data_IF_618480532402
#
_entry.id   IF_618480532402
#
_cell.length_a   1.000
_cell.length_b   1.000
_cell.length_c   1.000
_cell.angle_alpha   90.00
_cell.angle_beta   90.00
_cell.angle_gamma   90.00
#
_symmetry.space_group_name_H-M   'P 1'
#
loop_
_entity.id
_entity.type
_entity.pdbx_description
1 polymer ?
#
# COMPACT_ATOMS: atom_id res chain seq x y z
N UNK A 1 13.72 30.59 -28.96
CA UNK A 1 13.93 30.49 -27.56
C UNK A 1 12.63 31.98 -26.99
N UNK A 2 11.69 30.99 -26.43
CA UNK A 2 10.44 31.52 -25.29
C UNK A 2 9.90 30.26 -24.33
N UNK A 3 10.44 30.41 -23.63
CA UNK A 3 9.92 29.30 -22.51
C UNK A 3 8.75 29.33 -21.59
N UNK A 4 7.49 29.09 -21.44
CA UNK A 4 6.41 28.74 -20.49
C UNK A 4 5.27 28.08 -20.78
N UNK A 5 5.07 26.88 -21.22
CA UNK A 5 3.71 26.28 -21.25
C UNK A 5 4.36 24.83 -21.03
N UNK A 6 3.87 24.59 -19.59
CA UNK A 6 3.93 23.14 -19.09
C UNK A 6 2.78 23.18 -17.79
N UNK A 7 1.15 23.04 -18.34
CA UNK A 7 0.31 23.05 -17.23
C UNK A 7 -0.97 22.70 -18.32
N UNK A 8 -0.75 21.51 -19.21
CA UNK A 8 -1.98 21.20 -19.48
C UNK A 8 -1.59 19.73 -19.41
N UNK A 9 -2.37 18.60 -19.08
CA UNK A 9 -1.65 16.85 -18.75
C UNK A 9 -2.62 16.41 -20.23
N UNK A 10 -0.69 15.63 -20.45
CA UNK A 10 -0.74 14.94 -21.28
C UNK A 10 -1.70 13.84 -21.87
N UNK A 11 -3.02 14.57 -23.17
CA UNK A 11 -4.18 13.31 -23.10
C UNK A 11 -3.99 12.20 -22.90
N UNK A 12 -3.03 11.48 -23.37
CA UNK A 12 -2.77 10.36 -23.24
C UNK A 12 -2.24 9.48 -22.38
N UNK A 13 -1.57 10.37 -21.14
CA UNK A 13 -1.64 9.83 -19.93
C UNK A 13 -2.65 10.25 -18.85
N UNK A 14 -3.62 11.39 -19.44
CA UNK A 14 -4.75 11.04 -19.02
C UNK A 14 -5.50 9.79 -19.08
N UNK A 15 -5.90 9.59 -20.59
CA UNK A 15 -6.64 8.62 -21.40
C UNK A 15 -6.25 6.78 -20.57
N UNK A 16 -4.67 7.05 -20.02
CA UNK A 16 -4.15 5.95 -19.62
C UNK A 16 -4.57 5.46 -18.50
N UNK A 17 -4.58 6.58 -17.62
CA UNK A 17 -5.00 6.65 -15.83
C UNK A 17 -6.32 6.40 -16.03
N UNK A 18 -7.32 6.97 -16.10
CA UNK A 18 -8.89 6.60 -16.71
C UNK A 18 -9.22 4.82 -17.17
N UNK A 19 -8.29 4.60 -18.47
CA UNK A 19 -8.60 3.33 -18.29
C UNK A 19 -7.95 2.60 -16.85
N UNK A 20 -6.94 2.45 -16.27
CA UNK A 20 -6.43 1.71 -15.21
C UNK A 20 -7.41 1.92 -14.03
N UNK A 21 -7.93 3.00 -13.70
CA UNK A 21 -9.08 3.11 -12.43
C UNK A 21 -10.45 2.55 -12.66
N UNK A 22 -10.37 1.82 -14.36
CA UNK A 22 -11.74 1.14 -14.63
C UNK A 22 -12.48 0.03 -13.78
N UNK A 23 -10.86 -1.03 -13.55
CA UNK A 23 -11.10 -1.66 -12.72
C UNK A 23 -11.12 -2.01 -11.19
N UNK A 24 -12.03 -2.15 -11.25
CA UNK A 24 -11.84 -1.89 -9.63
C UNK A 24 -11.35 -3.09 -8.61
N UNK A 25 -10.76 -2.54 -7.69
CA UNK A 25 -9.45 -2.74 -6.57
C UNK A 25 -8.62 -3.24 -7.25
N UNK A 26 -8.07 -3.03 -8.63
CA UNK A 26 -7.07 -2.49 -9.15
C UNK A 26 -6.08 -1.24 -8.87
N UNK A 27 -4.75 -1.76 -8.72
CA UNK A 27 -4.04 -0.85 -8.67
C UNK A 27 -3.03 -1.29 -9.51
N UNK A 28 -3.20 -0.30 -10.90
CA UNK A 28 -2.31 -0.51 -11.83
C UNK A 28 -1.65 0.60 -12.17
N UNK A 29 -0.09 0.29 -12.92
CA UNK A 29 0.45 1.68 -13.08
C UNK A 29 1.49 1.10 -14.02
N UNK A 30 1.55 1.91 -15.34
CA UNK A 30 2.18 2.08 -16.46
C UNK A 30 3.92 2.55 -16.25
N UNK A 31 4.37 2.03 -16.93
CA UNK A 31 6.15 2.32 -16.87
C UNK A 31 6.08 2.26 -18.17
N UNK A 32 7.30 2.98 -19.02
CA UNK A 32 7.54 3.37 -20.02
C UNK A 32 8.90 3.11 -20.44
N UNK A 33 9.67 2.07 -21.09
CA UNK A 33 11.20 1.80 -21.38
C UNK A 33 11.39 2.12 -22.60
N UNK A 34 12.17 3.35 -22.59
CA UNK A 34 11.94 3.91 -24.38
C UNK A 34 13.31 2.59 -25.09
N UNK A 35 13.97 2.19 -24.37
CA UNK A 35 15.05 1.58 -24.77
C UNK A 35 14.69 0.27 -25.98
N UNK A 36 13.68 -0.57 -25.15
CA UNK A 36 12.94 -1.96 -25.90
C UNK A 36 11.83 -1.01 -26.26
N UNK A 37 10.80 0.31 -26.59
CA UNK A 37 9.86 0.56 -26.51
C UNK A 37 8.75 -0.33 -26.07
N UNK A 38 8.88 -0.84 -24.72
CA UNK A 38 7.91 -1.50 -23.78
C UNK A 38 6.95 -0.45 -23.01
N UNK A 39 5.55 -0.43 -22.57
CA UNK A 39 4.83 -0.31 -22.09
C UNK A 39 4.92 -1.18 -20.92
N UNK A 40 5.16 -1.59 -19.72
CA UNK A 40 5.16 -2.25 -18.69
C UNK A 40 4.04 -2.36 -17.90
N UNK A 41 2.53 -2.66 -17.65
CA UNK A 41 1.67 -2.68 -17.00
C UNK A 41 2.11 -3.49 -15.36
N UNK A 42 2.35 -2.70 -14.69
CA UNK A 42 2.72 -2.89 -13.22
C UNK A 42 1.47 -2.80 -11.95
N UNK A 43 1.24 -4.04 -11.60
CA UNK A 43 0.44 -3.45 -9.76
C UNK A 43 -0.23 -5.03 -9.81
N UNK A 44 -1.43 -4.85 -9.51
CA UNK A 44 -2.72 -5.64 -9.16
C UNK A 44 -3.94 -5.60 -9.38
N UNK A 45 -4.40 -6.78 -9.75
CA UNK A 45 -5.65 -6.94 -9.87
C UNK A 45 -6.58 -8.30 -9.07
N UNK A 46 -8.05 -8.37 -9.02
CA UNK A 46 -9.00 -9.14 -7.95
C UNK A 46 -8.49 -10.82 -8.67
N UNK A 47 -8.53 -10.60 -10.15
CA UNK A 47 -8.99 -12.22 -10.17
C UNK A 47 -7.84 -11.68 -11.67
N UNK A 48 -7.21 -13.23 -12.17
CA UNK A 48 -7.17 -13.26 -13.38
C UNK A 48 -7.24 -13.20 -14.67
N UNK A 49 -8.83 -13.14 -14.63
CA UNK A 49 -9.29 -12.93 -15.99
C UNK A 49 -9.39 -11.57 -16.43
N UNK A 50 -9.01 -10.81 -15.60
CA UNK A 50 -8.93 -9.00 -15.83
C UNK A 50 -7.38 -8.61 -16.42
N UNK A 51 -6.55 -9.20 -15.93
CA UNK A 51 -5.29 -9.11 -16.92
C UNK A 51 -5.60 -9.00 -18.48
N UNK A 52 -5.94 -9.96 -19.24
CA UNK A 52 -5.40 -9.91 -20.47
C UNK A 52 -6.78 -8.61 -21.20
N UNK A 53 -7.58 -8.43 -20.97
CA UNK A 53 -8.83 -7.50 -21.50
C UNK A 53 -7.85 -5.88 -21.17
N UNK A 54 -7.37 -5.66 -19.64
CA UNK A 54 -6.86 -4.24 -20.07
C UNK A 54 -5.33 -4.57 -20.51
N UNK A 55 -4.50 -5.40 -20.89
CA UNK A 55 -3.42 -5.53 -21.62
C UNK A 55 -3.76 -5.58 -22.86
N UNK A 56 -4.88 -5.92 -23.48
CA UNK A 56 -5.15 -5.95 -24.95
C UNK A 56 -5.88 -4.55 -24.94
N UNK A 57 -6.51 -3.82 -24.12
CA UNK A 57 -7.15 -2.41 -24.33
C UNK A 57 -5.69 -1.52 -24.41
N UNK A 58 -4.62 -1.35 -23.80
CA UNK A 58 -3.35 -0.70 -23.60
C UNK A 58 -2.86 -1.22 -24.82
N UNK A 59 -2.42 -2.21 -25.59
CA UNK A 59 -1.77 -2.52 -26.75
C UNK A 59 -2.77 -1.77 -28.09
N UNK A 60 -4.10 -1.51 -27.95
CA UNK A 60 -4.99 -0.80 -29.22
C UNK A 60 -4.50 0.37 -29.06
N UNK A 61 -4.44 1.04 -27.57
CA UNK A 61 -3.98 2.41 -27.31
C UNK A 61 -3.07 2.90 -28.12
N UNK A 62 -2.03 2.04 -27.88
CA UNK A 62 -0.19 2.08 -27.82
C UNK A 62 -0.10 1.90 -29.71
N UNK A 63 -1.02 1.12 -30.48
CA UNK A 63 -0.35 0.88 -31.75
C UNK A 63 0.47 -0.28 -31.72
N UNK A 64 1.06 -0.67 -32.72
CA UNK A 64 2.17 -1.54 -33.37
C UNK A 64 3.67 -1.12 -32.75
N UNK A 65 3.90 0.07 -32.68
CA UNK A 65 5.36 0.46 -32.44
C UNK A 65 5.79 0.23 -30.76
N UNK A 66 4.89 0.15 -30.00
CA UNK A 66 5.06 -0.08 -28.53
C UNK A 66 4.53 -1.38 -27.99
N UNK A 67 5.33 -2.11 -27.24
CA UNK A 67 4.89 -3.51 -27.38
C UNK A 67 4.46 -3.28 -25.86
N UNK A 68 3.31 -4.04 -25.03
CA UNK A 68 2.91 -4.14 -23.96
C UNK A 68 3.19 -5.32 -23.45
N UNK A 69 3.75 -5.25 -21.98
CA UNK A 69 4.40 -6.39 -21.00
C UNK A 69 3.13 -5.86 -19.57
N UNK A 70 3.32 -7.00 -18.91
CA UNK A 70 3.05 -7.04 -17.65
C UNK A 70 3.78 -7.96 -16.64
N UNK A 71 3.70 -7.30 -15.50
CA UNK A 71 4.45 -7.69 -13.93
C UNK A 71 2.99 -7.39 -13.13
N UNK A 72 1.53 -7.81 -13.84
CA UNK A 72 0.33 -8.39 -12.46
C UNK A 72 0.15 -9.39 -11.74
N UNK A 73 -0.10 -9.01 -10.40
CA UNK A 73 -0.28 -9.86 -9.35
C UNK A 73 -2.14 -9.99 -9.08
N UNK A 74 -2.23 -10.96 -8.96
CA UNK A 74 -3.49 -11.31 -8.56
C UNK A 74 -3.90 -11.44 -7.05
N UNK A 75 -4.53 -10.39 -6.46
CA UNK A 75 -4.80 -10.11 -5.27
C UNK A 75 -6.09 -10.58 -4.82
N UNK A 76 -6.64 -11.89 -4.52
CA UNK A 76 -7.77 -12.48 -3.99
C UNK A 76 -8.58 -11.57 -3.00
N UNK A 77 -9.81 -11.82 -3.08
CA UNK A 77 -10.86 -11.29 -1.59
C UNK A 77 -10.23 -11.97 -0.70
N UNK A 78 -9.85 -11.77 0.45
CA UNK A 78 -10.16 -10.39 0.90
C UNK A 78 -9.57 -9.03 0.82
N UNK A 79 -8.47 -9.66 0.64
CA UNK A 79 -7.07 -8.59 0.67
C UNK A 79 -7.54 -7.22 -0.51
N UNK A 80 -8.12 -7.51 -1.94
CA UNK A 80 -8.38 -6.80 -2.30
C UNK A 80 -9.55 -5.52 -1.43
N UNK A 81 -10.92 -6.05 -0.86
CA UNK A 81 -11.19 -5.14 0.16
C UNK A 81 -10.21 -4.81 0.95
N UNK A 82 -9.56 -5.34 1.70
CA UNK A 82 -8.49 -4.44 2.52
C UNK A 82 -8.18 -3.19 2.04
N UNK A 83 -7.55 -3.44 0.65
CA UNK A 83 -6.93 -1.83 -0.16
C UNK A 83 -7.75 -0.85 -0.09
N UNK A 84 -8.89 -1.40 -0.49
CA UNK A 84 -10.38 -0.37 -1.04
C UNK A 84 -10.16 0.32 0.44
N UNK A 85 -10.61 -0.81 1.27
CA UNK A 85 -10.98 0.28 2.82
C UNK A 85 -9.91 0.52 3.53
N UNK A 86 -7.99 0.36 2.82
CA UNK A 86 -7.27 1.68 3.53
C UNK A 86 -7.47 2.64 2.31
N UNK A 87 -7.31 2.91 1.30
CA UNK A 87 -7.79 4.08 0.26
C UNK A 87 -8.47 5.16 1.33
N UNK A 88 -9.73 4.61 1.24
CA UNK A 88 -10.87 4.93 1.73
C UNK A 88 -10.76 5.24 2.91
N UNK A 89 -9.64 5.38 4.00
CA UNK A 89 -9.60 6.02 5.55
C UNK A 89 -10.00 7.27 5.91
N UNK A 90 -9.63 8.31 4.58
CA UNK A 90 -9.56 9.73 4.29
C UNK A 90 -7.58 10.44 4.32
N UNK A 91 -7.31 9.30 4.84
CA UNK A 91 -5.49 9.64 4.36
C UNK A 91 -5.00 9.25 3.23
N UNK A 92 -3.73 10.34 2.83
CA UNK A 92 -3.34 10.40 1.44
C UNK A 92 -1.75 8.83 1.32
N UNK A 93 -1.80 8.23 0.40
CA UNK A 93 -1.07 7.86 0.46
C UNK A 93 0.37 8.74 0.38
N UNK A 94 1.31 7.85 1.15
CA UNK A 94 2.69 8.19 1.45
C UNK A 94 3.42 8.40 -0.09
N UNK A 95 4.00 9.57 -0.53
CA UNK A 95 4.97 9.73 -1.57
C UNK A 95 6.40 9.78 -1.52
N UNK A 96 6.75 9.77 0.12
CA UNK A 96 7.90 9.87 0.49
C UNK A 96 8.97 8.85 -0.39
N UNK A 97 8.18 7.78 -1.08
CA UNK A 97 9.78 6.65 -1.07
C UNK A 97 9.30 6.72 -2.95
N UNK A 98 8.78 7.54 -3.69
CA UNK A 98 8.20 7.74 -5.44
C UNK A 98 9.26 9.12 -5.72
N UNK A 99 9.89 8.64 -6.48
CA UNK A 99 10.86 9.84 -7.29
C UNK A 99 11.07 9.25 -8.44
N UNK A 100 10.22 8.33 -9.24
CA UNK A 100 10.35 8.54 -10.56
C UNK A 100 9.12 8.98 -11.42
N UNK A 101 9.28 9.89 -12.12
CA UNK A 101 8.46 10.77 -12.95
C UNK A 101 8.11 10.27 -13.97
N UNK A 102 8.54 8.80 -14.78
CA UNK A 102 8.68 8.55 -15.64
C UNK A 102 7.32 7.41 -15.36
N UNK A 103 6.60 6.98 -14.23
CA UNK A 103 5.65 6.82 -13.94
C UNK A 103 4.06 7.29 -13.92
N UNK A 104 3.32 6.16 -14.26
CA UNK A 104 1.53 6.60 -14.65
C UNK A 104 0.64 5.99 -14.06
N UNK A 105 -0.13 6.39 -13.02
CA UNK A 105 -1.24 5.33 -12.23
C UNK A 105 -1.41 5.92 -10.61
N UNK A 106 -1.98 4.83 -10.42
CA UNK A 106 -1.54 5.17 -8.68
C UNK A 106 -0.04 4.49 -8.48
N UNK A 107 0.44 5.21 -6.78
CA UNK A 107 1.86 4.77 -6.65
C UNK A 107 1.64 3.20 -6.00
N UNK A 108 2.27 2.67 -6.96
CA UNK A 108 2.65 1.01 -6.78
C UNK A 108 3.75 0.45 -6.21
N UNK A 109 3.96 1.24 -4.83
CA UNK A 109 4.71 2.11 -3.65
C UNK A 109 4.97 0.87 -2.81
N UNK A 110 4.43 -0.53 -3.25
CA UNK A 110 4.64 -1.24 -2.15
C UNK A 110 5.99 -2.11 -2.67
N UNK A 111 6.73 -2.50 -1.36
CA UNK A 111 8.30 -2.61 -0.88
C UNK A 111 7.44 -4.26 -0.80
N UNK A 112 7.71 -4.94 -1.73
CA UNK A 112 7.70 -6.52 -1.40
C UNK A 112 8.23 -7.30 -0.07
N UNK A 113 7.83 -7.96 0.94
CA UNK A 113 8.13 -8.81 1.81
C UNK A 113 7.80 -9.88 1.50
N UNK A 114 9.57 -10.56 1.18
CA UNK A 114 9.28 -12.08 1.03
C UNK A 114 9.23 -12.96 2.29
N UNK A 115 8.83 -13.52 2.67
CA UNK A 115 8.86 -14.84 3.83
C UNK A 115 8.43 -15.77 3.28
N UNK A 116 9.53 -16.92 4.50
CA UNK A 116 9.26 -18.91 3.69
C UNK A 116 8.60 -19.15 5.20
N UNK A 117 7.84 -20.27 5.10
CA UNK A 117 7.77 -21.29 6.66
C UNK A 117 8.94 -21.01 7.86
N UNK A 118 8.47 -20.38 8.96
CA UNK A 118 9.79 -20.77 9.78
C UNK A 118 10.19 -19.32 10.02
N UNK A 119 10.34 -18.64 9.04
CA UNK A 119 10.60 -17.26 9.28
C UNK A 119 9.67 -16.08 9.92
N UNK A 120 10.27 -15.00 11.17
CA UNK A 120 9.48 -13.95 11.58
C UNK A 120 9.28 -13.78 10.88
N UNK A 121 8.09 -12.78 10.69
CA UNK A 121 7.41 -11.23 9.90
C UNK A 121 8.12 -10.27 10.96
N UNK A 122 9.23 -9.95 10.36
CA UNK A 122 9.86 -8.49 10.45
C UNK A 122 10.08 -7.60 9.04
N UNK A 123 10.21 -5.88 9.70
CA UNK A 123 10.33 -5.08 8.70
C UNK A 123 10.68 -3.90 9.09
N UNK A 124 11.58 -3.01 8.86
CA UNK A 124 11.76 -1.63 8.94
C UNK A 124 11.18 -0.53 8.25
N UNK A 125 10.46 0.19 8.78
CA UNK A 125 10.01 1.67 8.18
C UNK A 125 10.52 2.83 9.10
N UNK A 126 10.05 4.09 7.66
CA UNK A 126 10.58 4.91 8.45
C UNK A 126 9.40 5.59 8.93
N UNK A 127 9.72 6.48 10.11
CA UNK A 127 8.66 7.51 10.37
C UNK A 127 8.18 9.24 8.80
N UNK A 128 7.56 9.11 9.35
CA UNK A 128 7.30 10.80 7.36
C UNK A 128 7.48 11.84 8.32
N UNK A 129 8.02 12.78 6.99
CA UNK A 129 8.62 13.67 7.40
C UNK A 129 7.98 14.81 8.64
N UNK A 130 7.23 14.50 9.39
CA UNK A 130 6.59 15.42 10.50
C UNK A 130 6.30 14.07 12.12
N UNK A 131 6.36 14.63 13.06
CA UNK A 131 6.60 13.73 14.12
C UNK A 131 4.79 13.37 14.35
N UNK A 132 4.60 11.93 14.39
CA UNK A 132 3.20 10.80 14.48
C UNK A 132 3.52 9.81 14.85
N UNK A 133 2.18 9.41 15.68
CA UNK A 133 2.02 8.45 15.83
C UNK A 133 1.69 7.46 14.07
N UNK A 134 2.16 6.02 14.91
CA UNK A 134 2.57 5.36 13.48
C UNK A 134 1.50 3.76 14.00
N UNK A 135 0.58 3.32 13.23
CA UNK A 135 -0.12 2.20 13.45
C UNK A 135 0.49 1.42 12.03
N UNK A 136 0.59 0.19 12.51
CA UNK A 136 1.14 -1.11 11.31
C UNK A 136 0.17 -2.32 11.84
N UNK A 137 -0.25 -2.90 10.93
CA UNK A 137 -1.42 -3.67 10.76
C UNK A 137 -1.24 -4.80 9.36
N UNK A 138 -1.48 -6.00 9.77
CA UNK A 138 -1.06 -6.97 9.03
C UNK A 138 -2.80 -7.84 8.58
N UNK A 139 -3.04 -7.51 7.10
CA UNK A 139 -4.16 -8.27 6.95
C UNK A 139 -4.36 -9.22 6.09
N UNK A 140 -4.76 -10.25 6.29
CA UNK A 140 -4.45 -11.98 6.28
C UNK A 140 -5.38 -12.46 5.17
N UNK A 141 -5.03 -13.82 4.79
CA UNK A 141 -5.80 -14.17 3.94
C UNK A 141 -7.08 -14.54 4.02
N UNK A 142 -7.80 -14.52 5.65
CA UNK A 142 -9.02 -14.96 6.40
C UNK A 142 -9.82 -13.36 6.55
N UNK A 143 -9.32 -12.27 5.86
CA UNK A 143 -9.50 -10.92 5.80
C UNK A 143 -10.23 -10.42 7.06
N UNK A 144 -9.16 -10.78 8.07
CA UNK A 144 -8.72 -10.38 9.83
C UNK A 144 -7.64 -9.40 9.36
N UNK A 145 -7.88 -8.18 10.53
CA UNK A 145 -6.29 -7.46 10.48
C UNK A 145 -5.76 -7.84 12.00
N UNK A 146 -4.31 -8.10 11.84
CA UNK A 146 -3.58 -7.96 13.18
C UNK A 146 -2.84 -7.26 13.13
N UNK A 147 -3.03 -6.52 14.45
CA UNK A 147 -1.88 -4.74 14.77
C UNK A 147 -1.14 -5.14 15.11
N UNK A 148 0.11 -5.41 14.72
CA UNK A 148 1.70 -5.17 14.82
C UNK A 148 2.24 -4.12 15.73
N UNK A 149 1.31 -2.99 15.47
CA UNK A 149 1.79 -1.72 16.20
C UNK A 149 0.71 -0.89 16.63
N UNK A 150 0.03 -0.12 17.66
CA UNK A 150 0.82 -0.13 19.12
C UNK A 150 0.14 -1.79 19.54
N UNK A 151 0.89 -2.44 20.85
CA UNK A 151 0.51 -3.32 20.91
C UNK A 151 0.75 -3.53 22.62
N UNK A 152 0.44 -4.50 23.60
CA UNK A 152 0.89 -4.66 24.83
C UNK A 152 2.59 -5.08 25.26
N UNK A 153 3.07 -5.15 24.12
CA UNK A 153 4.63 -5.03 23.33
C UNK A 153 5.31 -4.09 23.52
N UNK A 154 4.75 -3.37 22.39
CA UNK A 154 4.80 -2.27 21.87
C UNK A 154 3.90 -0.66 21.97
N UNK A 155 3.71 0.19 23.16
CA UNK A 155 2.99 0.74 23.42
C UNK A 155 2.97 1.90 22.31
N UNK A 156 2.17 2.73 22.15
CA UNK A 156 1.52 3.92 21.49
C UNK A 156 2.46 5.09 21.92
N UNK A 157 3.62 5.33 21.24
CA UNK A 157 4.64 6.61 20.94
C UNK A 157 4.59 7.75 20.26
N UNK A 158 4.69 8.87 20.64
CA UNK A 158 4.76 9.87 19.27
C UNK A 158 6.28 9.69 18.94
N UNK A 159 6.58 9.02 17.54
CA UNK A 159 7.67 9.05 16.77
C UNK A 159 8.48 10.25 15.90
N UNK A 160 9.37 10.71 16.39
CA UNK A 160 9.71 12.17 15.78
C UNK A 160 9.97 11.68 14.50
N UNK A 161 10.03 13.15 13.51
CA UNK A 161 10.28 12.64 11.60
C UNK A 161 11.46 11.96 11.46
N UNK A 162 11.18 11.26 10.75
CA UNK A 162 12.59 10.32 9.78
C UNK A 162 12.63 9.05 10.61
N UNK A 163 12.53 9.04 11.92
CA UNK A 163 12.71 7.80 12.45
C UNK A 163 12.88 6.71 12.21
N UNK A 164 13.60 5.70 11.89
CA UNK A 164 13.16 4.23 11.83
C UNK A 164 13.18 3.11 13.20
N UNK A 165 12.23 2.89 12.61
CA UNK A 165 11.02 1.70 13.45
C UNK A 165 11.09 0.32 12.80
N UNK A 166 11.33 -0.70 13.94
CA UNK A 166 11.18 -1.74 13.69
C UNK A 166 9.86 -2.14 13.64
N UNK A 167 9.39 -3.41 12.94
CA UNK A 167 7.84 -3.85 13.33
C UNK A 167 8.69 -5.66 13.26
N UNK A 168 7.49 -6.02 14.22
CA UNK A 168 7.80 -7.60 14.82
C UNK A 168 9.36 -7.77 15.40
N UNK A 169 9.81 -8.85 14.91
CA UNK A 169 11.00 -9.28 16.06
C UNK A 169 11.77 -10.33 14.98
N UNK A 170 12.87 -9.41 15.54
CA UNK A 170 13.92 -11.05 14.22
C UNK A 170 15.04 -11.22 15.20
N UNK A 171 15.19 -11.18 16.11
CA UNK A 171 15.45 -11.79 17.65
C UNK A 171 15.18 -11.63 18.67
N UNK A 172 14.71 -13.01 19.41
CA UNK A 172 14.42 -13.15 20.89
C UNK A 172 14.53 -12.10 21.73
N UNK A 173 15.44 -11.39 21.53
CA UNK A 173 15.74 -9.94 22.40
C UNK A 173 15.19 -8.84 21.54
N UNK A 174 14.19 -8.95 20.80
CA UNK A 174 13.53 -7.40 20.16
C UNK A 174 12.41 -7.22 20.76
N UNK A 175 12.24 -6.24 21.03
CA UNK A 175 10.75 -5.69 21.51
C UNK A 175 9.32 -5.67 20.24
N UNK A 176 8.70 -6.28 20.67
CA UNK A 176 7.45 -6.70 19.16
C UNK A 176 6.99 -8.07 19.56
N UNK A 177 5.80 -8.25 18.60
CA UNK A 177 5.14 -9.39 18.63
C UNK A 177 6.36 -10.39 17.50
N UNK A 178 6.11 -11.50 18.37
CA UNK A 178 6.98 -12.48 17.64
C UNK A 178 5.90 -13.58 16.45
N UNK A 179 5.85 -13.21 15.89
CA UNK A 179 5.23 -13.45 14.03
C UNK A 179 5.82 -14.92 13.14
N UNK A 180 5.27 -15.81 13.40
CA UNK A 180 6.42 -16.59 12.32
C UNK A 180 5.24 -17.30 11.26
N UNK A 181 6.11 -17.18 10.48
CA UNK A 181 5.52 -17.91 9.15
C UNK A 181 4.43 -19.25 9.01
N UNK A 182 3.61 -19.05 8.73
CA UNK A 182 2.85 -20.67 8.59
C UNK A 182 1.80 -20.56 7.64
N UNK A 183 1.40 -21.46 7.32
CA UNK A 183 -0.17 -21.54 6.38
C UNK A 183 -1.73 -20.72 7.08
N UNK A 184 -1.97 -20.32 5.86
CA UNK A 184 -2.30 -20.72 4.58
C UNK A 184 -1.12 -19.44 3.90
N UNK A 185 -0.39 -20.19 3.28
CA UNK A 185 0.58 -19.14 2.38
C UNK A 185 -0.01 -18.36 0.83
N UNK A 186 0.37 -16.91 1.19
CA UNK A 186 -0.24 -16.12 -0.19
C UNK A 186 0.52 -15.20 -0.13
N UNK A 187 -0.55 -13.64 -1.07
CA UNK A 187 -0.22 -12.99 -0.69
C UNK A 187 -0.99 -12.14 0.08
N UNK A 188 -0.70 -11.04 1.25
CA UNK A 188 -0.87 -10.60 2.45
C UNK A 188 -0.69 -9.04 2.29
N UNK A 189 -1.04 -8.07 3.39
CA UNK A 189 -0.75 -6.77 2.86
C UNK A 189 -0.54 -6.23 4.70
N UNK A 190 0.72 -5.64 4.68
CA UNK A 190 0.84 -5.07 5.94
C UNK A 190 0.93 -3.56 5.59
N UNK A 191 0.03 -2.76 6.59
CA UNK A 191 0.17 -0.92 6.34
C UNK A 191 0.74 -0.19 7.42
N UNK A 192 1.37 0.62 7.06
CA UNK A 192 1.58 1.73 7.82
C UNK A 192 0.89 2.65 7.98
N UNK A 193 0.14 3.10 8.51
CA UNK A 193 -0.75 4.67 9.37
C UNK A 193 0.00 5.42 10.14
N UNK A 194 0.16 6.68 9.58
CA UNK A 194 0.79 7.57 10.39
C UNK A 194 -0.24 8.53 10.62
N UNK A 195 -0.71 9.40 11.80
CA UNK A 195 -0.81 10.88 11.95
C UNK A 195 -0.27 11.54 12.76
N UNK A 196 -0.33 12.77 12.93
CA UNK A 196 0.37 13.92 14.00
C UNK A 196 -0.27 13.87 14.86
N UNK A 197 -2.02 13.38 15.24
CA UNK A 197 -2.30 13.09 16.29
C UNK A 197 -3.10 11.58 16.40
N UNK A 198 -3.72 11.05 17.41
CA UNK A 198 -3.68 9.70 17.82
C UNK A 198 -5.03 9.63 17.17
N UNK A 199 -5.18 8.29 16.13
CA UNK A 199 -5.99 7.89 15.93
C UNK A 199 -7.21 6.92 17.00
N UNK A 200 -6.95 6.70 17.56
CA UNK A 200 -7.24 6.01 18.92
C UNK A 200 -6.55 6.25 20.36
N UNK A 201 -7.34 5.92 21.78
CA UNK A 201 -6.63 5.62 22.46
C UNK A 201 -6.79 3.92 22.95
N UNK A 202 -6.16 3.70 24.01
CA UNK A 202 -6.02 1.86 24.27
C UNK A 202 -5.47 1.33 23.33
N UNK A 203 -5.88 -0.17 23.88
CA UNK A 203 -5.03 -1.05 22.99
C UNK A 203 -6.29 -1.79 22.10
N UNK A 204 -6.08 -2.04 20.62
CA UNK A 204 -6.98 -2.82 19.82
C UNK A 204 -6.71 -3.95 20.24
N UNK A 205 -7.77 -5.39 20.17
CA UNK A 205 -7.86 -6.69 19.99
C UNK A 205 -6.73 -7.06 19.83
N UNK A 206 -5.93 -8.02 19.57
CA UNK A 206 -4.84 -8.40 18.47
C UNK A 206 -5.12 -8.67 17.21
N UNK A 207 -6.26 -9.19 17.23
CA UNK A 207 -6.70 -9.79 15.86
C UNK A 207 -8.26 -9.76 16.26
N UNK A 208 -9.00 -9.10 14.92
CA UNK A 208 -10.26 -8.55 14.56
C UNK A 208 -10.54 -8.46 12.96
N UNK A 209 -12.08 -8.29 12.50
CA UNK A 209 -12.24 -8.58 11.46
C UNK A 209 -12.05 -7.36 10.45
N UNK A 210 -11.01 -7.28 9.32
CA UNK A 210 -10.97 -5.85 8.82
C UNK A 210 -11.83 -4.48 8.42
N UNK A 211 -13.12 -5.04 7.96
CA UNK A 211 -14.18 -4.00 7.35
C UNK A 211 -14.22 -3.51 8.36
N UNK A 212 -14.80 -3.51 9.33
CA UNK A 212 -15.30 -3.09 10.43
C UNK A 212 -14.27 -2.15 11.31
N UNK A 213 -12.59 -2.08 11.46
CA UNK A 213 -11.76 -2.03 12.33
C UNK A 213 -11.63 -0.75 11.30
N UNK A 214 -11.36 -0.86 9.57
CA UNK A 214 -11.27 0.43 8.77
C UNK A 214 -12.47 1.51 8.48
N UNK A 215 -13.84 1.23 8.83
CA UNK A 215 -14.57 1.56 9.02
C UNK A 215 -14.86 2.98 10.14
N UNK A 216 -13.72 2.01 11.00
CA UNK A 216 -13.34 3.22 12.71
C UNK A 216 -12.79 3.70 12.30
N UNK A 217 -11.14 3.51 11.71
CA UNK A 217 -10.53 4.61 11.43
C UNK A 217 -10.55 5.60 10.10
N UNK A 218 -11.59 5.25 9.17
CA UNK A 218 -12.04 6.04 8.73
C UNK A 218 -13.48 7.38 9.30
N UNK A 219 -13.96 6.91 10.32
CA UNK A 219 -14.35 7.83 10.89
C UNK A 219 -13.50 8.56 12.08
N UNK A 220 -12.53 7.85 12.67
CA UNK A 220 -11.33 8.83 13.82
C UNK A 220 -11.21 9.82 12.68
N UNK A 221 -10.15 9.31 11.87
CA UNK A 221 -9.87 10.20 10.65
C UNK A 221 -10.72 11.87 10.19
N UNK A 222 -11.97 10.90 9.90
CA UNK A 222 -12.65 12.26 10.08
C UNK A 222 -12.81 13.06 10.76
N UNK A 223 -13.23 12.73 12.11
CA UNK A 223 -12.86 13.47 13.56
C UNK A 223 -12.06 14.42 13.98
N UNK A 224 -10.65 13.63 13.47
CA UNK A 224 -9.45 14.55 13.86
C UNK A 224 -9.34 15.81 12.56
N UNK A 225 -9.66 15.51 11.70
CA UNK A 225 -9.34 16.88 10.72
C UNK A 225 -10.62 17.56 10.81
N UNK A 226 -11.70 17.50 11.64
CA UNK A 226 -12.55 18.24 11.83
C UNK A 226 -12.39 19.08 13.18
N UNK A 227 -11.31 18.52 13.98
CA UNK A 227 -11.19 18.99 15.46
C UNK A 227 -9.59 19.85 15.30
N UNK A 228 -8.56 19.39 14.29
CA UNK A 228 -7.54 19.92 14.19
C UNK A 228 -7.16 20.07 12.42
N UNK A 229 -7.08 21.71 12.81
CA UNK A 229 -6.71 22.15 10.66
C UNK A 229 -5.15 21.77 10.51
N UNK A 230 -4.37 21.79 11.47
CA UNK A 230 -2.96 21.40 11.30
C UNK A 230 -3.02 19.78 10.81
N UNK A 231 -4.15 18.75 11.17
CA UNK A 231 -4.04 17.29 10.95
C UNK A 231 -3.46 16.78 9.95
N UNK A 232 -2.30 16.17 9.97
CA UNK A 232 -1.37 15.47 9.42
C UNK A 232 -1.99 13.77 9.05
N UNK A 233 -1.68 13.09 7.94
CA UNK A 233 -2.00 11.75 8.02
C UNK A 233 -1.76 11.01 6.45
N UNK A 234 -0.88 10.28 6.84
CA UNK A 234 -1.05 9.23 5.51
C UNK A 234 -0.23 7.70 5.56
N UNK A 235 -0.37 6.84 4.41
CA UNK A 235 -0.50 5.59 4.92
C UNK A 235 0.30 5.21 3.88
N UNK A 236 1.37 3.95 4.14
CA UNK A 236 2.11 3.07 3.63
C UNK A 236 1.52 1.54 3.39
N UNK A 237 1.49 0.96 2.24
CA UNK A 237 1.43 -0.65 2.55
C UNK A 237 2.99 -1.38 1.49
N UNK A 238 3.06 -2.43 2.24
CA UNK A 238 4.10 -3.83 1.93
C UNK A 238 2.97 -4.68 1.24
N UNK A 239 3.64 -5.37 0.14
CA UNK A 239 2.90 -6.40 -0.09
C UNK A 239 3.48 -7.83 0.60
N UNK A 240 2.56 -8.44 1.47
CA UNK A 240 3.73 -9.28 2.16
C UNK A 240 3.18 -11.13 1.35
N UNK A 241 4.37 -11.44 0.52
CA UNK A 241 4.36 -12.63 -0.06
C UNK A 241 4.64 -13.90 0.94
N UNK A 242 3.97 -14.70 1.23
CA UNK A 242 4.70 -16.09 1.87
C UNK A 242 4.55 -17.47 1.20
N UNK A 243 5.74 -18.56 1.08
CA UNK A 243 5.57 -19.68 0.63
C UNK A 243 6.41 -20.41 1.45
N UNK A 244 5.93 -21.84 1.25
CA UNK A 244 6.53 -22.92 1.61
C UNK A 244 7.92 -22.96 1.77
N UNK A 245 8.97 -22.68 0.67
CA UNK A 245 10.21 -22.64 0.32
C UNK A 245 10.28 -21.40 -0.75
#
# INVERSE_FOLDING_TARGET
MQPGDTAQGDPLRDGLSSLLSQVPCSRLQVAFDPDTATLQLNGHIPEAGLAAPVLAALQSQMGSDIHVSDDIRILPRPQCGALSGIADVGLPQSNDQSTNPLLIGEASQARNLDFVKDQRLWFDLTAPEYDAYVYVDYFDADGNVIHLAPNDQVPLALSPRDTSLTVGTRLDTDTGLKIVIGPPYGQEIAVAFAASERLYDGERPLVEPAAPYLDFLKSRVAALRAQHEDFKGEWVYFFVTTKER
#
